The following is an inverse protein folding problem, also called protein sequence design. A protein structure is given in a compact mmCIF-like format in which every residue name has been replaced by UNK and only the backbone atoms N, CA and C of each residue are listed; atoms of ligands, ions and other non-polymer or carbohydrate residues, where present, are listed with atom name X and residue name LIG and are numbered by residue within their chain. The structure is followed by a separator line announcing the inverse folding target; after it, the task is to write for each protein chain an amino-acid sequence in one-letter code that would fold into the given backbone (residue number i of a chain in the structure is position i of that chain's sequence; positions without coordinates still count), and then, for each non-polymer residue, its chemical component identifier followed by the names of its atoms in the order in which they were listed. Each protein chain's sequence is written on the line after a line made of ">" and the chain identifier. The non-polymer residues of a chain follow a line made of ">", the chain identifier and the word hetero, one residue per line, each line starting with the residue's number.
data_IF_451555144590
#
_entry.id   IF_451555144590
#
_cell.length_a   1.000
_cell.length_b   1.000
_cell.length_c   1.000
_cell.angle_alpha   90.00
_cell.angle_beta   90.00
_cell.angle_gamma   90.00
#
_symmetry.space_group_name_H-M   'P 1'
#
loop_
_entity.id
_entity.type
_entity.pdbx_description
1 polymer ?
#
# COMPACT_ATOMS: atom_id res chain seq x y z
N UNK A 1 -13.46 -31.06 5.98
CA UNK A 1 -12.50 -30.47 5.03
C UNK A 1 -11.38 -30.50 5.71
N UNK A 2 -11.30 -29.86 6.94
CA UNK A 2 -9.66 -29.31 7.48
C UNK A 2 -8.87 -30.78 8.23
N UNK A 3 -9.70 -31.81 8.44
CA UNK A 3 -8.96 -32.95 9.00
C UNK A 3 -8.14 -34.27 8.46
N UNK A 4 -8.09 -33.56 7.03
CA UNK A 4 -7.09 -34.69 6.09
C UNK A 4 -5.79 -33.49 5.77
N UNK A 5 -5.94 -32.53 6.32
CA UNK A 5 -4.89 -31.44 5.69
C UNK A 5 -3.55 -31.70 6.42
N UNK A 6 -2.17 -32.03 5.55
CA UNK A 6 -1.07 -32.81 6.21
C UNK A 6 -0.08 -31.57 6.54
N UNK A 7 -0.39 -29.95 6.68
CA UNK A 7 -0.07 -29.03 7.10
C UNK A 7 -0.98 -28.38 7.78
N UNK A 8 -0.71 -27.88 9.03
CA UNK A 8 -1.53 -27.14 10.15
C UNK A 8 -1.03 -25.95 10.59
N UNK A 9 -1.50 -24.49 10.28
CA UNK A 9 -0.66 -23.51 11.05
C UNK A 9 -1.63 -22.72 11.89
N UNK A 10 -0.94 -22.86 13.10
CA UNK A 10 -1.49 -22.52 14.19
C UNK A 10 -0.99 -20.94 14.67
N UNK A 11 -1.77 -20.32 14.90
CA UNK A 11 -1.77 -19.21 15.84
C UNK A 11 -0.93 -19.62 17.19
N UNK A 12 -0.29 -18.94 17.35
CA UNK A 12 -0.29 -18.59 19.03
C UNK A 12 0.40 -17.53 19.76
N UNK A 13 -0.38 -17.02 20.56
CA UNK A 13 0.00 -16.13 21.46
C UNK A 13 1.24 -15.70 22.08
N UNK A 14 1.13 -14.84 22.91
CA UNK A 14 2.39 -14.44 24.00
C UNK A 14 2.42 -15.14 25.58
N UNK A 15 0.97 -16.25 25.67
CA UNK A 15 1.03 -17.31 26.51
C UNK A 15 1.06 -18.36 26.22
N UNK A 16 1.74 -18.29 24.92
CA UNK A 16 2.41 -19.94 24.35
C UNK A 16 1.59 -21.45 24.62
N UNK A 17 1.58 -22.02 24.66
CA UNK A 17 0.92 -23.47 24.81
C UNK A 17 -0.58 -23.34 25.55
N UNK A 18 -0.51 -22.62 26.72
CA UNK A 18 -1.69 -21.82 27.45
C UNK A 18 -3.05 -21.19 26.69
N UNK A 19 -2.54 -20.63 26.12
CA UNK A 19 -3.60 -19.88 25.14
C UNK A 19 -3.78 -20.58 23.83
N UNK A 20 -3.51 -22.26 23.49
CA UNK A 20 -4.27 -23.00 22.65
C UNK A 20 -5.35 -23.65 22.90
N UNK A 21 -6.32 -23.55 21.84
CA UNK A 21 -7.57 -24.69 22.38
C UNK A 21 -7.16 -25.85 22.64
N UNK A 22 -7.69 -26.83 23.19
CA UNK A 22 -7.53 -28.14 23.19
C UNK A 22 -6.82 -28.87 21.80
N UNK A 23 -7.98 -28.55 21.00
CA UNK A 23 -7.56 -29.38 19.87
C UNK A 23 -6.17 -28.69 19.18
N UNK A 24 -5.81 -27.61 19.42
CA UNK A 24 -4.84 -26.40 18.64
C UNK A 24 -3.27 -27.73 19.31
N UNK A 25 -3.42 -27.96 20.49
CA UNK A 25 -2.39 -28.38 21.45
C UNK A 25 -2.09 -29.81 21.00
N UNK A 26 -3.27 -30.23 21.36
CA UNK A 26 -3.15 -31.77 20.63
C UNK A 26 -2.24 -32.04 18.97
N UNK A 27 -2.14 -30.50 18.28
CA UNK A 27 -2.26 -31.09 16.85
C UNK A 27 -0.24 -30.81 16.85
N UNK A 28 -0.11 -30.09 18.07
CA UNK A 28 1.39 -29.29 18.19
C UNK A 28 2.43 -30.80 19.12
N UNK A 29 1.50 -31.48 19.80
CA UNK A 29 1.84 -32.25 20.51
C UNK A 29 2.45 -33.80 19.64
N UNK A 30 1.34 -33.61 18.85
CA UNK A 30 1.56 -35.27 18.03
C UNK A 30 2.16 -34.67 16.42
N UNK A 31 2.63 -33.40 16.15
CA UNK A 31 3.35 -32.89 15.51
C UNK A 31 4.55 -34.09 15.34
N UNK A 32 4.69 -34.18 13.80
CA UNK A 32 6.33 -34.97 13.91
C UNK A 32 7.28 -34.14 12.87
N UNK A 33 6.52 -32.61 12.66
CA UNK A 33 7.41 -31.42 12.24
C UNK A 33 6.92 -30.15 12.54
N UNK A 34 7.52 -28.91 13.34
CA UNK A 34 7.39 -27.91 14.06
C UNK A 34 8.28 -26.81 13.19
N UNK A 35 7.57 -25.99 12.63
CA UNK A 35 8.26 -25.29 11.36
C UNK A 35 7.63 -23.30 12.80
N UNK A 36 8.49 -23.14 12.63
CA UNK A 36 8.49 -21.79 13.24
C UNK A 36 9.82 -20.47 13.74
N UNK A 37 9.12 -19.34 13.73
CA UNK A 37 10.17 -18.70 14.07
C UNK A 37 10.59 -19.13 15.98
N UNK A 38 12.46 -18.79 15.85
CA UNK A 38 13.05 -19.15 17.07
C UNK A 38 12.12 -18.84 18.32
N UNK A 39 11.40 -17.75 18.36
CA UNK A 39 10.68 -17.53 19.60
C UNK A 39 9.35 -18.17 19.68
N UNK A 40 8.55 -18.60 18.43
CA UNK A 40 7.46 -19.91 18.72
C UNK A 40 7.80 -21.35 19.36
N UNK A 41 9.06 -21.76 18.30
CA UNK A 41 9.78 -22.97 18.90
C UNK A 41 9.93 -23.23 20.44
N UNK A 42 10.40 -21.93 20.61
CA UNK A 42 10.60 -21.98 22.52
C UNK A 42 9.64 -22.12 22.98
N UNK A 43 8.24 -21.77 22.60
CA UNK A 43 6.90 -22.39 23.93
C UNK A 43 7.04 -23.67 23.60
N UNK A 44 7.37 -24.35 22.93
CA UNK A 44 7.79 -26.14 22.93
C UNK A 44 8.68 -26.63 22.89
N UNK A 45 9.52 -26.66 24.38
CA UNK A 45 11.08 -26.71 24.66
C UNK A 45 10.95 -28.60 24.43
N UNK A 46 10.31 -28.97 24.90
CA UNK A 46 10.03 -30.44 25.39
C UNK A 46 9.07 -31.04 24.51
N UNK A 47 8.89 -30.88 23.27
CA UNK A 47 8.52 -31.76 22.10
C UNK A 47 9.72 -32.38 21.40
N UNK A 48 9.25 -33.58 20.92
CA UNK A 48 10.16 -34.78 20.17
C UNK A 48 10.38 -34.37 18.60
N UNK A 49 9.46 -33.77 18.28
CA UNK A 49 9.31 -33.49 16.88
C UNK A 49 10.17 -32.50 16.10
N UNK A 50 10.71 -33.05 15.07
CA UNK A 50 11.65 -32.13 13.97
C UNK A 50 11.78 -30.73 14.21
N UNK A 51 12.63 -30.18 14.31
CA UNK A 51 12.36 -28.31 14.73
C UNK A 51 13.04 -28.07 13.01
N UNK A 52 12.06 -27.03 12.53
CA UNK A 52 12.37 -26.75 11.55
C UNK A 52 12.34 -24.40 11.72
N UNK A 53 13.34 -23.89 12.39
CA UNK A 53 13.63 -22.69 12.29
C UNK A 53 13.24 -21.89 10.83
N UNK A 54 13.10 -20.75 10.68
CA UNK A 54 12.70 -19.53 9.89
C UNK A 54 14.36 -19.62 9.19
N UNK A 55 14.85 -19.53 7.97
CA UNK A 55 15.72 -19.92 7.11
C UNK A 55 15.66 -18.38 6.08
N UNK A 56 17.24 -17.80 5.92
CA UNK A 56 17.26 -16.86 5.08
C UNK A 56 17.78 -17.00 4.14
N UNK A 57 17.08 -17.12 2.69
CA UNK A 57 16.19 -16.68 2.48
C UNK A 57 14.71 -17.41 2.68
N UNK A 58 13.70 -16.83 3.09
CA UNK A 58 12.22 -17.53 3.33
C UNK A 58 11.89 -18.39 2.54
N UNK A 59 12.16 -18.14 1.20
CA UNK A 59 11.78 -19.66 0.48
C UNK A 59 12.30 -21.11 0.53
N UNK A 60 13.54 -20.86 1.42
CA UNK A 60 14.11 -22.30 2.04
C UNK A 60 13.19 -23.06 3.16
N UNK A 61 12.50 -22.10 3.69
CA UNK A 61 11.95 -22.80 4.86
C UNK A 61 10.52 -23.23 4.40
N UNK A 62 9.97 -22.57 3.18
CA UNK A 62 8.75 -23.50 2.42
C UNK A 62 9.14 -24.76 1.96
N UNK A 63 10.39 -24.43 1.06
CA UNK A 63 10.72 -25.80 0.69
C UNK A 63 11.02 -26.77 1.43
N UNK A 64 11.71 -26.34 2.80
CA UNK A 64 12.04 -27.36 3.79
C UNK A 64 10.48 -27.74 4.28
N UNK A 65 9.23 -26.92 4.36
CA UNK A 65 8.22 -27.78 4.66
C UNK A 65 7.74 -28.86 3.47
N UNK A 66 7.77 -28.09 2.40
CA UNK A 66 7.37 -28.76 1.37
C UNK A 66 7.95 -30.28 1.19
N UNK A 67 9.10 -30.56 1.61
CA UNK A 67 9.74 -32.04 1.46
C UNK A 67 9.31 -32.81 2.83
N UNK A 68 8.30 -32.31 3.33
CA UNK A 68 7.29 -33.08 4.24
C UNK A 68 6.22 -33.28 4.25
N UNK A 69 5.73 -33.21 3.00
CA UNK A 69 4.11 -33.60 2.95
C UNK A 69 3.79 -34.79 3.25
N UNK A 70 4.72 -35.53 3.68
CA UNK A 70 4.20 -37.30 4.24
C UNK A 70 4.16 -37.19 5.69
N UNK A 71 4.42 -36.43 6.29
CA UNK A 71 4.48 -35.84 8.07
C UNK A 71 3.04 -35.36 8.41
N UNK A 72 3.13 -35.23 9.51
CA UNK A 72 2.22 -34.10 10.03
C UNK A 72 2.63 -33.26 10.50
N UNK A 73 2.94 -31.90 9.65
CA UNK A 73 3.32 -31.00 10.16
C UNK A 73 2.82 -29.33 11.01
N UNK A 74 3.26 -28.79 11.64
CA UNK A 74 2.79 -28.02 12.21
C UNK A 74 3.32 -26.65 12.08
N UNK A 75 3.27 -25.67 11.58
CA UNK A 75 3.96 -24.25 11.56
C UNK A 75 2.91 -23.16 12.94
N UNK A 76 3.88 -22.93 13.45
CA UNK A 76 3.67 -21.94 14.38
C UNK A 76 3.69 -20.49 14.24
N UNK A 77 2.96 -19.73 14.35
CA UNK A 77 2.86 -18.05 13.52
C UNK A 77 2.20 -17.53 15.00
N UNK A 78 2.56 -16.28 14.79
CA UNK A 78 1.85 -15.41 15.87
C UNK A 78 0.56 -14.64 15.55
N UNK A 79 -0.07 -14.96 16.28
CA UNK A 79 -1.38 -14.36 16.53
C UNK A 79 -2.45 -15.31 14.94
N UNK A 80 -3.29 -14.44 14.48
CA UNK A 80 -3.60 -14.63 13.36
C UNK A 80 -2.99 -15.06 12.01
N UNK A 81 -2.41 -16.12 11.75
CA UNK A 81 -1.67 -16.58 10.27
C UNK A 81 -1.73 -16.10 9.37
N UNK A 82 -3.26 -15.33 8.86
CA UNK A 82 -3.59 -14.87 8.03
C UNK A 82 -3.66 -13.09 7.86
N UNK A 83 -3.13 -12.73 8.89
CA UNK A 83 -3.00 -10.99 8.74
C UNK A 83 -1.74 -10.44 9.42
N UNK A 84 -1.31 -10.37 7.99
CA UNK A 84 0.28 -10.42 7.73
C UNK A 84 1.37 -11.21 8.27
N UNK A 85 0.91 -11.76 8.13
CA UNK A 85 1.11 -14.09 9.01
C UNK A 85 1.83 -14.52 8.11
N UNK A 86 2.75 -15.55 8.21
CA UNK A 86 3.35 -16.62 7.34
C UNK A 86 2.21 -17.04 6.64
N UNK A 87 1.04 -17.50 7.04
CA UNK A 87 0.07 -17.87 6.50
C UNK A 87 -0.52 -17.72 5.07
N UNK A 88 0.06 -16.27 4.75
CA UNK A 88 -0.20 -15.87 3.72
C UNK A 88 0.89 -16.22 2.73
N UNK A 89 2.24 -16.23 3.03
CA UNK A 89 3.46 -16.69 2.19
C UNK A 89 2.82 -18.47 1.49
N UNK A 90 2.64 -18.80 3.07
CA UNK A 90 2.40 -20.40 2.74
C UNK A 90 1.27 -20.57 1.69
N UNK A 91 -0.20 -19.57 1.84
CA UNK A 91 -1.20 -20.08 0.93
C UNK A 91 -0.55 -19.17 -0.66
N UNK A 92 0.25 -18.85 -0.47
CA UNK A 92 0.73 -18.60 -1.94
C UNK A 92 1.63 -20.29 -2.75
N UNK A 93 2.26 -21.04 -1.65
CA UNK A 93 2.92 -22.03 -2.41
C UNK A 93 1.55 -23.52 -2.00
N UNK A 94 0.74 -23.21 -1.34
CA UNK A 94 0.18 -24.75 -1.05
C UNK A 94 -1.34 -24.62 -0.88
N UNK A 95 -2.24 -25.14 -1.66
CA UNK A 95 -3.32 -25.08 -1.40
C UNK A 95 -4.17 -25.17 -0.59
N UNK A 96 -5.57 -24.45 -0.60
CA UNK A 96 -5.99 -24.51 0.51
C UNK A 96 -6.28 -25.83 1.17
N UNK A 97 -6.28 -27.30 0.48
CA UNK A 97 -7.13 -28.33 0.57
C UNK A 97 -6.02 -29.25 1.45
N UNK A 98 -4.27 -28.34 1.04
CA UNK A 98 -3.48 -28.94 2.13
C UNK A 98 -3.18 -28.56 3.54
N UNK A 99 -4.01 -27.32 3.61
CA UNK A 99 -3.83 -26.63 4.91
C UNK A 99 -4.91 -26.86 5.72
N UNK A 100 -4.99 -26.18 6.97
CA UNK A 100 -6.00 -26.02 7.89
C UNK A 100 -5.15 -25.02 8.71
N UNK A 101 -5.73 -23.88 8.92
CA UNK A 101 -5.69 -22.77 9.43
C UNK A 101 -6.20 -22.62 10.87
N UNK A 102 -5.27 -22.30 11.80
CA UNK A 102 -6.07 -21.91 13.18
C UNK A 102 -5.60 -20.49 13.74
N UNK A 103 -6.47 -19.67 13.75
CA UNK A 103 -6.20 -18.47 13.88
C UNK A 103 -6.54 -18.62 15.76
N UNK A 104 -5.50 -17.25 16.12
CA UNK A 104 -5.77 -16.94 17.49
C UNK A 104 -5.61 -15.40 17.36
N UNK A 105 -6.52 -14.94 18.25
CA UNK A 105 -6.11 -13.44 18.36
C UNK A 105 -5.18 -12.79 18.65
N UNK A 106 -5.28 -12.04 16.88
CA UNK A 106 -3.65 -10.97 16.63
C UNK A 106 -3.79 -9.58 17.39
N UNK A 107 -2.37 -9.43 17.01
CA UNK A 107 -2.46 -8.07 17.48
C UNK A 107 -3.26 -6.91 17.13
N UNK A 108 -4.35 -6.64 16.74
CA UNK A 108 -4.86 -5.39 16.41
C UNK A 108 -6.29 -6.01 17.00
N UNK A 109 -6.74 -7.40 17.41
CA UNK A 109 -7.49 -7.71 17.90
C UNK A 109 -7.50 -7.54 19.84
N UNK A 110 -6.40 -7.88 19.76
CA UNK A 110 -6.04 -7.15 21.15
C UNK A 110 -5.61 -6.20 21.46
N UNK A 111 -4.66 -4.99 20.41
CA UNK A 111 -5.20 -3.42 20.84
C UNK A 111 -6.17 -3.27 20.71
N UNK A 112 -7.56 -3.80 20.23
CA UNK A 112 -8.50 -3.09 19.91
C UNK A 112 -9.74 -3.15 21.48
N UNK A 113 -8.98 -4.41 21.75
CA UNK A 113 -9.87 -5.08 23.00
C UNK A 113 -9.33 -3.84 24.32
N UNK A 114 -7.62 -3.81 24.24
CA UNK A 114 -7.45 -3.02 25.68
C UNK A 114 -7.53 -1.59 25.63
N UNK A 115 -7.98 -1.03 24.07
CA UNK A 115 -8.17 0.45 23.75
C UNK A 115 -9.64 0.74 23.84
N UNK A 116 -10.39 -0.36 23.69
CA UNK A 116 -11.99 0.04 23.59
C UNK A 116 -12.48 0.59 22.21
N UNK A 117 -11.69 -0.06 21.27
CA UNK A 117 -11.64 0.48 19.74
C UNK A 117 -12.58 -0.68 18.97
N UNK A 118 -13.44 -0.37 18.48
CA UNK A 118 -14.00 -0.78 16.76
C UNK A 118 -13.16 -1.73 15.54
N UNK A 119 -13.00 -2.65 15.82
CA UNK A 119 -12.22 -2.96 14.46
C UNK A 119 -12.53 -2.87 12.72
N UNK A 120 -13.71 -2.29 12.82
CA UNK A 120 -14.14 -1.86 11.74
C UNK A 120 -13.76 -0.23 11.65
N UNK A 121 -13.52 0.49 12.03
CA UNK A 121 -13.23 1.84 12.24
C UNK A 121 -11.67 2.30 12.78
N UNK A 122 -10.87 0.62 12.67
CA UNK A 122 -9.41 1.46 12.73
C UNK A 122 -8.69 1.31 11.06
N UNK A 123 -7.95 1.61 10.67
CA UNK A 123 -6.71 1.87 9.89
C UNK A 123 -6.14 0.47 10.41
N UNK A 124 -5.62 -0.40 9.53
CA UNK A 124 -4.50 -1.32 10.12
C UNK A 124 -3.43 -1.60 8.80
N UNK A 125 -2.25 -1.25 9.57
CA UNK A 125 -1.25 -1.24 8.29
C UNK A 125 0.25 -2.34 9.68
N UNK A 126 1.03 -2.31 8.70
CA UNK A 126 2.62 -2.79 9.45
C UNK A 126 3.36 -2.66 8.45
N UNK A 127 4.63 -2.08 9.56
CA UNK A 127 5.85 -1.60 9.21
C UNK A 127 6.65 -2.33 9.39
N UNK A 128 6.63 -3.98 9.83
CA UNK A 128 7.46 -5.03 9.84
C UNK A 128 7.80 -4.77 7.99
N UNK A 129 9.07 -5.20 7.78
CA UNK A 129 9.63 -5.60 6.74
C UNK A 129 9.06 -3.96 5.55
N UNK A 130 8.93 -3.27 5.98
CA UNK A 130 8.17 -2.04 5.06
C UNK A 130 8.39 -0.28 5.56
N UNK A 131 8.57 0.48 4.55
CA UNK A 131 8.76 1.42 4.67
C UNK A 131 8.00 2.30 5.38
N UNK A 132 9.05 3.16 6.58
CA UNK A 132 7.82 3.82 7.38
C UNK A 132 6.76 4.62 6.41
N UNK A 133 7.32 5.48 5.35
CA UNK A 133 6.06 6.33 4.26
C UNK A 133 5.32 5.95 4.02
N UNK A 134 4.81 4.28 4.45
CA UNK A 134 3.17 3.76 4.16
C UNK A 134 2.47 4.38 5.35
N UNK A 135 3.13 5.34 6.18
CA UNK A 135 1.89 6.04 7.15
C UNK A 135 1.40 7.40 6.61
N UNK A 136 2.14 7.82 5.75
CA UNK A 136 1.62 9.08 5.32
C UNK A 136 0.10 9.11 4.09
N UNK A 137 -0.05 7.50 3.80
CA UNK A 137 -1.14 7.20 2.76
C UNK A 137 -2.80 7.32 4.54
N UNK A 138 -2.18 7.25 5.43
CA UNK A 138 -3.10 7.00 6.02
C UNK A 138 -3.45 7.97 7.59
N UNK A 139 -2.66 9.06 7.35
CA UNK A 139 -2.77 9.88 7.83
C UNK A 139 -3.83 11.26 7.43
N UNK A 140 -5.04 10.85 8.50
CA UNK A 140 -6.02 11.68 8.42
C UNK A 140 -6.86 12.41 9.49
N UNK A 141 -7.07 13.67 10.18
CA UNK A 141 -7.63 14.16 11.08
C UNK A 141 -8.58 12.79 11.89
N UNK A 142 -8.59 12.30 12.75
CA UNK A 142 -9.58 11.61 13.87
C UNK A 142 -9.24 10.53 13.25
N UNK A 143 -8.35 10.10 12.30
CA UNK A 143 -7.92 8.30 11.96
C UNK A 143 -7.98 8.12 13.29
N UNK A 144 -7.96 6.60 13.76
CA UNK A 144 -7.61 5.74 14.27
C UNK A 144 -6.63 4.42 13.63
N UNK A 145 -5.31 4.60 13.85
CA UNK A 145 -4.37 3.49 13.41
C UNK A 145 -3.59 2.60 14.15
N UNK A 146 -3.69 1.16 13.70
CA UNK A 146 -3.30 0.38 14.59
C UNK A 146 -1.89 -0.23 13.57
N UNK A 147 -0.44 -0.08 13.91
CA UNK A 147 0.55 -0.29 13.27
C UNK A 147 1.38 -1.61 14.25
N UNK A 148 1.59 -2.38 12.82
CA UNK A 148 2.34 -3.62 13.72
C UNK A 148 4.41 -2.67 13.61
N UNK A 149 4.69 -3.05 14.72
CA UNK A 149 6.12 -2.80 14.36
C UNK A 149 7.13 -3.29 13.76
N UNK A 150 8.00 -3.02 13.34
CA UNK A 150 9.68 -3.77 12.94
C UNK A 150 10.32 -4.04 14.26
N UNK A 151 10.17 -3.19 15.52
CA UNK A 151 10.90 -3.21 16.10
C UNK A 151 10.73 -2.27 17.43
N UNK A 152 11.83 -2.50 18.62
CA UNK A 152 11.91 -0.94 20.07
C UNK A 152 11.59 0.00 19.45
N UNK A 153 12.56 0.12 18.63
CA UNK A 153 12.95 2.02 17.80
C UNK A 153 12.19 2.28 16.81
N UNK A 154 10.40 1.54 16.64
CA UNK A 154 9.53 1.77 15.83
C UNK A 154 8.56 3.20 16.07
N UNK A 155 8.17 2.87 17.49
CA UNK A 155 7.33 4.06 17.94
C UNK A 155 7.71 5.28 17.86
N UNK A 156 9.08 5.55 18.12
CA UNK A 156 9.83 6.92 17.96
C UNK A 156 10.12 7.45 16.69
N UNK A 157 9.77 6.38 15.74
CA UNK A 157 9.85 6.79 14.51
C UNK A 157 8.91 7.31 13.90
N UNK A 158 7.96 6.34 14.50
CA UNK A 158 6.35 6.86 13.66
C UNK A 158 5.73 8.25 14.56
N UNK A 159 6.43 8.13 16.05
CA UNK A 159 6.06 9.99 16.61
C UNK A 159 6.94 11.00 15.55
N UNK A 160 8.40 10.73 15.32
CA UNK A 160 8.46 12.04 14.48
C UNK A 160 8.02 12.13 12.70
N UNK A 161 7.76 11.01 12.74
CA UNK A 161 7.06 11.08 11.15
C UNK A 161 5.52 11.46 11.42
N UNK A 162 4.70 11.47 12.78
CA UNK A 162 3.85 12.22 13.12
C UNK A 162 3.90 13.99 13.09
N UNK A 163 4.97 14.00 13.75
CA UNK A 163 5.64 15.57 14.03
C UNK A 163 5.79 16.48 12.39
N UNK A 164 6.46 15.71 11.81
CA UNK A 164 7.22 16.51 10.68
C UNK A 164 6.11 16.77 9.88
N UNK A 165 4.87 15.97 9.77
CA UNK A 165 3.53 16.35 9.17
C UNK A 165 2.56 17.37 9.90
N UNK A 166 3.07 17.80 11.04
CA UNK A 166 1.78 18.78 11.74
C UNK A 166 1.07 17.67 12.76
N UNK A 167 1.11 15.89 12.62
CA UNK A 167 0.51 15.70 13.74
C UNK A 167 0.91 15.34 15.04
N UNK A 168 1.84 16.16 15.80
CA UNK A 168 2.50 16.29 16.89
C UNK A 168 1.36 15.97 18.05
N UNK A 169 0.23 16.33 18.07
CA UNK A 169 -1.11 16.25 19.04
C UNK A 169 -1.36 14.90 19.43
N UNK A 170 -0.88 14.07 18.64
CA UNK A 170 -1.55 12.80 18.23
C UNK A 170 -1.17 11.90 19.25
N UNK A 171 -2.19 11.43 19.67
CA UNK A 171 -2.47 10.46 20.72
C UNK A 171 -1.28 9.33 20.18
N UNK A 172 -0.51 8.91 21.13
CA UNK A 172 0.22 7.58 20.86
C UNK A 172 0.11 6.26 21.71
N UNK A 173 -0.24 4.86 21.62
CA UNK A 173 0.31 4.27 22.78
C UNK A 173 0.95 2.92 22.00
N UNK A 174 1.49 2.58 22.75
CA UNK A 174 2.79 1.26 22.59
C UNK A 174 2.02 0.20 23.08
N UNK A 175 1.65 -0.80 22.69
CA UNK A 175 1.70 -2.10 23.42
C UNK A 175 2.31 -3.30 23.00
N UNK A 176 3.38 -3.53 23.99
CA UNK A 176 4.28 -4.64 24.21
C UNK A 176 3.89 -5.70 24.20
N UNK A 177 4.07 -7.15 23.78
CA UNK A 177 3.83 -8.50 24.51
C UNK A 177 2.36 -8.83 24.65
N UNK A 178 1.51 -7.78 23.77
CA UNK A 178 0.30 -8.34 24.10
C UNK A 178 -0.55 -9.78 24.47
N UNK A 179 -1.46 -9.96 25.24
CA UNK A 179 -2.08 -11.27 25.39
C UNK A 179 -0.92 -12.15 26.43
N UNK A 180 0.21 -11.93 26.64
CA UNK A 180 1.33 -12.68 27.62
C UNK A 180 1.00 -12.16 29.07
N UNK A 181 2.35 -12.87 29.59
CA UNK A 181 2.17 -12.09 31.04
C UNK A 181 3.12 -11.68 31.29
N UNK A 182 3.73 -10.86 30.52
CA UNK A 182 4.60 -9.75 29.94
C UNK A 182 3.96 -8.45 29.70
N UNK A 183 2.60 -8.33 29.30
CA UNK A 183 2.25 -7.00 28.52
C UNK A 183 2.36 -5.92 29.08
N UNK A 184 3.07 -5.29 28.44
CA UNK A 184 3.39 -3.73 28.75
C UNK A 184 2.46 -2.95 27.59
N UNK A 185 2.49 -1.47 28.39
CA UNK A 185 1.68 -0.44 27.58
C UNK A 185 2.34 0.78 28.26
N UNK A 186 2.43 1.91 27.07
CA UNK A 186 3.07 3.20 27.19
C UNK A 186 2.22 4.25 26.52
N UNK A 187 1.75 4.83 27.07
CA UNK A 187 0.79 6.44 26.56
C UNK A 187 1.78 7.54 26.83
N UNK A 188 1.64 7.98 25.55
CA UNK A 188 2.19 9.27 24.99
C UNK A 188 1.53 10.37 24.32
N UNK A 189 2.10 11.16 23.92
CA UNK A 189 1.54 12.08 22.74
C UNK A 189 2.64 11.63 21.35
N UNK A 190 2.85 12.18 19.86
CA UNK A 190 3.76 12.21 18.71
C UNK A 190 4.55 13.56 19.41
N UNK A 191 4.45 14.06 19.98
CA UNK A 191 5.22 15.60 20.10
C UNK A 191 5.99 15.15 21.50
N UNK A 192 5.61 14.82 22.64
CA UNK A 192 6.02 14.21 23.67
C UNK A 192 6.63 13.01 24.00
N UNK A 193 6.95 12.15 22.66
CA UNK A 193 7.39 11.09 22.77
C UNK A 193 8.91 10.69 22.36
N UNK A 194 9.58 10.31 23.73
CA UNK A 194 10.91 9.89 23.68
C UNK A 194 11.46 9.04 22.65
N UNK A 195 13.05 9.09 22.81
CA UNK A 195 13.81 7.77 21.74
C UNK A 195 13.96 6.94 22.81
N UNK A 196 12.64 6.65 23.70
CA UNK A 196 13.83 5.17 24.67
C UNK A 196 12.75 4.02 23.77
N UNK A 197 13.95 3.38 23.60
CA UNK A 197 13.85 1.90 22.77
C UNK A 197 12.54 1.12 23.44
N UNK A 198 10.97 0.36 22.84
CA UNK A 198 10.28 -0.20 23.62
C UNK A 198 10.98 -1.42 23.12
N UNK A 199 10.18 -2.61 23.60
CA UNK A 199 10.16 -4.35 23.26
C UNK A 199 9.90 -4.12 21.69
N UNK A 200 10.86 -5.24 20.66
CA UNK A 200 10.99 -5.51 19.96
C UNK A 200 9.42 -5.99 19.11
N UNK A 201 9.01 -7.01 19.97
CA UNK A 201 7.29 -7.34 19.69
C UNK A 201 6.46 -6.60 20.75
N UNK A 202 6.38 -5.38 19.67
CA UNK A 202 5.18 -3.92 20.18
C UNK A 202 4.16 -3.66 18.85
N UNK A 203 3.14 -3.24 18.98
CA UNK A 203 2.30 -2.59 18.16
C UNK A 203 1.89 -1.04 18.70
N UNK A 204 1.93 -0.78 17.79
CA UNK A 204 1.21 1.11 17.70
C UNK A 204 -0.14 1.55 17.85
N UNK A 205 -0.36 2.12 18.64
CA UNK A 205 -2.20 3.00 18.40
C UNK A 205 -1.89 4.54 18.02
N UNK A 206 -2.32 5.07 17.07
CA UNK A 206 -2.37 6.09 16.99
C UNK A 206 -4.09 7.19 16.80
N UNK A 207 -4.18 7.83 17.68
CA UNK A 207 -5.13 8.89 17.47
C UNK A 207 -4.93 9.90 16.88
N UNK A 208 -4.76 9.86 15.51
CA UNK A 208 -4.28 11.01 14.52
C UNK A 208 -5.58 12.85 14.88
N UNK A 209 -3.81 13.77 15.67
CA UNK A 209 -4.90 14.59 16.01
C UNK A 209 -3.62 15.54 15.27
N UNK A 210 -4.36 16.85 14.97
CA UNK A 210 -3.15 17.68 13.78
C UNK A 210 -3.25 18.80 14.38
N UNK A 211 -1.92 19.70 14.31
CA UNK A 211 -1.97 20.96 14.90
C UNK A 211 -2.89 22.35 13.86
N UNK A 212 -2.78 23.10 14.10
CA UNK A 212 -3.25 24.53 13.84
C UNK A 212 -2.73 24.88 12.39
N UNK A 213 -3.33 24.21 11.59
CA UNK A 213 -2.50 25.18 10.03
C UNK A 213 -1.84 23.67 9.61
N UNK A 214 -2.27 22.77 10.03
CA UNK A 214 -1.42 21.64 9.00
C UNK A 214 -2.09 20.94 7.78
N UNK A 215 -1.08 21.26 7.19
CA UNK A 215 -1.62 20.31 5.65
C UNK A 215 -2.26 18.95 5.78
N UNK A 216 -3.62 18.58 5.43
CA UNK A 216 -4.06 17.48 5.15
C UNK A 216 -3.97 17.24 3.78
N UNK A 217 -3.68 16.06 3.70
CA UNK A 217 -3.80 15.20 2.07
C UNK A 217 -4.99 14.64 2.03
N UNK A 218 -6.25 14.43 1.32
CA UNK A 218 -7.16 13.32 1.95
C UNK A 218 -6.65 11.99 0.93
N UNK A 219 -6.75 11.03 0.71
CA UNK A 219 -7.63 9.94 -0.33
C UNK A 219 -8.06 10.02 -1.28
N UNK A 220 -9.04 10.90 -1.73
CA UNK A 220 -9.67 11.12 -2.98
C UNK A 220 -8.37 12.31 -3.92
N UNK A 221 -8.25 11.24 -5.14
CA UNK A 221 -8.01 12.54 -6.25
C UNK A 221 -8.09 13.88 -6.30
N UNK A 222 -7.21 14.33 -6.56
CA UNK A 222 -6.83 16.17 -6.84
C UNK A 222 -6.20 16.59 -5.60
N UNK A 223 -4.96 15.64 -4.81
CA UNK A 223 -4.31 16.53 -3.97
C UNK A 223 -3.84 18.11 -4.67
N UNK A 224 -3.33 19.15 -3.50
CA UNK A 224 -2.88 20.37 -3.76
C UNK A 224 -1.82 19.97 -4.94
N UNK A 225 -1.26 20.95 -5.76
CA UNK A 225 -0.45 21.04 -6.40
C UNK A 225 1.53 20.90 -6.00
N UNK A 226 1.22 21.44 -4.76
CA UNK A 226 2.49 22.16 -3.92
C UNK A 226 2.79 20.56 -3.27
N UNK A 227 1.27 20.10 -2.80
CA UNK A 227 2.03 18.36 -2.78
C UNK A 227 2.98 17.24 -3.27
N UNK A 228 3.40 18.42 -4.58
CA UNK A 228 4.37 17.38 -5.78
C UNK A 228 5.45 18.15 -5.92
N UNK A 229 6.58 17.66 -5.54
CA UNK A 229 7.56 17.81 -6.24
C UNK A 229 7.57 17.89 -8.14
N UNK A 230 8.14 19.56 -8.34
CA UNK A 230 8.07 19.11 -9.82
C UNK A 230 8.81 20.39 -10.53
N UNK A 231 8.70 20.37 -11.75
CA UNK A 231 9.48 21.30 -12.31
C UNK A 231 8.45 22.49 -13.53
N UNK A 232 7.21 22.35 -12.99
CA UNK A 232 6.34 23.53 -14.12
C UNK A 232 5.55 22.19 -14.85
N UNK A 233 6.20 20.73 -15.38
CA UNK A 233 5.30 20.00 -15.85
C UNK A 233 4.62 18.83 -14.45
N UNK A 234 3.12 19.46 -14.45
CA UNK A 234 2.50 18.72 -13.39
C UNK A 234 1.55 18.48 -14.24
N UNK A 235 0.33 17.87 -14.20
CA UNK A 235 -1.09 17.64 -14.26
C UNK A 235 -1.68 18.27 -13.64
N UNK A 236 -2.35 19.53 -13.74
CA UNK A 236 -2.93 20.30 -12.39
C UNK A 236 -4.00 19.83 -11.67
N UNK A 237 -4.34 20.12 -10.66
CA UNK A 237 -4.93 19.46 -9.75
C UNK A 237 -6.46 19.27 -10.45
N UNK A 238 -7.50 19.81 -11.13
CA UNK A 238 -8.79 20.22 -11.56
C UNK A 238 -8.45 18.68 -12.51
N UNK A 239 -7.86 18.88 -13.32
CA UNK A 239 -7.28 17.90 -14.67
C UNK A 239 -6.97 16.61 -14.05
N UNK A 240 -6.36 16.74 -12.97
CA UNK A 240 -5.67 15.13 -12.53
C UNK A 240 -6.85 14.84 -11.82
N UNK A 241 -7.76 15.07 -11.19
CA UNK A 241 -8.77 14.67 -10.73
C UNK A 241 -9.70 14.28 -11.81
N UNK A 242 -9.86 14.97 -12.59
CA UNK A 242 -11.05 14.83 -13.96
C UNK A 242 -10.33 12.88 -14.46
N UNK A 243 -8.96 13.08 -14.75
CA UNK A 243 -7.82 11.93 -15.35
C UNK A 243 -8.21 10.76 -14.70
N UNK A 244 -8.06 10.51 -13.35
CA UNK A 244 -8.16 9.71 -12.44
C UNK A 244 -9.77 9.25 -12.35
N UNK A 245 -10.82 10.14 -12.55
CA UNK A 245 -12.24 9.84 -12.92
C UNK A 245 -12.62 8.55 -14.01
N UNK A 246 -11.70 9.47 -15.10
CA UNK A 246 -11.91 8.88 -16.07
C UNK A 246 -11.03 7.32 -16.17
N UNK A 247 -10.25 7.10 -15.22
CA UNK A 247 -9.16 5.68 -15.56
C UNK A 247 -10.29 5.28 -14.50
N UNK A 248 -10.58 5.44 -13.37
CA UNK A 248 -11.21 4.73 -12.36
C UNK A 248 -10.48 3.36 -11.77
N UNK A 249 -9.48 3.50 -10.86
CA UNK A 249 -9.06 2.87 -10.39
C UNK A 249 -9.60 1.79 -9.85
N UNK A 250 -9.52 0.31 -9.72
CA UNK A 250 -10.16 -0.95 -9.44
C UNK A 250 -9.20 -2.11 -8.32
N UNK A 251 -9.74 -2.45 -7.52
CA UNK A 251 -8.96 -3.83 -6.90
C UNK A 251 -7.86 -4.80 -7.76
N UNK A 252 -6.37 -4.40 -7.39
CA UNK A 252 -5.46 -5.43 -8.15
C UNK A 252 -5.25 -4.52 -9.63
N UNK A 253 -5.78 -3.68 -9.95
CA UNK A 253 -6.07 -3.36 -11.82
C UNK A 253 -3.95 -2.52 -11.67
N UNK A 254 -4.00 -2.88 -12.95
CA UNK A 254 -2.41 -2.08 -13.22
C UNK A 254 -2.60 -1.09 -13.50
N UNK A 255 -2.22 0.29 -14.08
CA UNK A 255 -1.95 1.42 -14.56
C UNK A 255 -0.35 1.29 -14.95
N UNK A 256 -0.40 1.63 -16.18
CA UNK A 256 0.64 2.32 -16.65
C UNK A 256 0.52 3.94 -16.89
N UNK A 257 1.40 4.79 -16.40
CA UNK A 257 1.50 6.49 -16.57
C UNK A 257 2.74 6.45 -17.41
N UNK A 258 2.33 7.09 -18.56
CA UNK A 258 3.50 6.79 -19.68
C UNK A 258 3.79 8.36 -19.57
N UNK A 259 5.10 8.96 -19.77
CA UNK A 259 5.65 10.15 -19.92
C UNK A 259 4.97 10.83 -18.22
N UNK A 260 5.37 10.31 -16.56
CA UNK A 260 4.61 10.26 -15.88
C UNK A 260 4.98 11.31 -15.39
N UNK A 261 6.39 12.26 -16.26
CA UNK A 261 6.25 13.79 -15.14
C UNK A 261 6.86 13.76 -13.52
N UNK A 262 5.71 14.18 -12.97
CA UNK A 262 6.35 14.34 -11.47
C UNK A 262 5.60 13.15 -10.84
N UNK A 263 4.52 12.16 -11.77
CA UNK A 263 4.24 11.01 -11.08
C UNK A 263 2.70 10.98 -10.57
N UNK A 264 1.95 12.23 -10.49
CA UNK A 264 1.08 12.82 -9.74
C UNK A 264 0.06 11.66 -10.08
N UNK A 265 -0.75 11.06 -11.17
CA UNK A 265 -1.53 10.14 -11.41
C UNK A 265 -1.46 9.36 -10.99
N UNK A 266 -0.33 8.29 -11.32
CA UNK A 266 0.44 6.92 -10.57
C UNK A 266 0.23 6.68 -8.88
N UNK A 267 0.62 8.06 -8.84
CA UNK A 267 0.79 8.39 -7.00
C UNK A 267 -0.65 8.08 -6.44
N UNK A 268 -1.48 9.43 -6.95
CA UNK A 268 -2.97 9.48 -6.65
C UNK A 268 -3.89 8.24 -7.14
N UNK A 269 -3.40 7.47 -8.12
CA UNK A 269 -4.08 6.20 -8.60
C UNK A 269 -4.06 4.89 -7.33
N UNK A 270 -2.65 4.92 -7.17
CA UNK A 270 -2.07 3.77 -5.71
C UNK A 270 -2.62 4.67 -4.50
N UNK A 271 -2.93 5.66 -4.26
CA UNK A 271 -2.73 6.50 -3.05
C UNK A 271 -5.02 5.97 -2.95
N UNK A 272 -5.29 6.16 -4.03
CA UNK A 272 -7.35 5.60 -3.85
C UNK A 272 -7.20 4.25 -3.89
N UNK A 273 -7.18 3.22 -4.42
CA UNK A 273 -7.65 1.84 -4.69
C UNK A 273 -6.10 1.50 -3.86
N UNK A 274 -5.88 0.63 -2.38
CA UNK A 274 -4.73 0.21 -1.84
C UNK A 274 -4.11 -1.27 -2.48
N UNK A 275 -5.09 -2.07 -2.81
CA UNK A 275 -4.54 -3.44 -3.99
C UNK A 275 -4.03 -2.82 -5.10
N UNK A 276 -4.28 -1.70 -5.97
CA UNK A 276 -4.04 -1.53 -7.24
C UNK A 276 -2.57 -1.41 -7.39
N UNK A 277 -2.22 -1.36 -8.10
CA UNK A 277 -0.68 -1.28 -9.10
C UNK A 277 -0.57 0.02 -9.82
N UNK A 278 0.55 0.22 -10.26
CA UNK A 278 1.39 1.19 -11.24
C UNK A 278 2.72 1.40 -11.52
N UNK A 279 3.11 1.49 -12.84
CA UNK A 279 4.25 1.71 -13.70
C UNK A 279 4.06 3.03 -13.82
N UNK A 280 5.53 4.00 -13.49
CA UNK A 280 5.25 5.12 -14.15
C UNK A 280 6.83 4.87 -15.17
N UNK A 281 6.40 5.37 -16.64
CA UNK A 281 7.57 5.70 -17.01
C UNK A 281 7.96 6.74 -17.55
N UNK A 282 8.82 6.96 -17.59
CA UNK A 282 9.67 8.68 -17.38
C UNK A 282 11.27 8.71 -18.08
N UNK A 283 11.42 9.20 -19.33
CA UNK A 283 12.66 9.14 -19.82
C UNK A 283 13.58 10.35 -19.30
N UNK A 284 13.28 11.33 -18.54
CA UNK A 284 14.28 11.86 -17.84
C UNK A 284 14.46 11.39 -16.51
N UNK A 285 15.79 11.42 -16.36
CA UNK A 285 16.16 10.39 -14.97
C UNK A 285 16.00 11.36 -13.73
N UNK A 286 16.08 12.86 -14.37
CA UNK A 286 15.73 13.38 -13.43
C UNK A 286 14.37 13.56 -12.73
N UNK A 287 13.81 13.44 -13.32
CA UNK A 287 11.96 13.27 -13.34
C UNK A 287 11.68 11.85 -12.87
N UNK A 288 11.95 10.95 -13.30
CA UNK A 288 12.12 9.51 -12.67
C UNK A 288 12.36 9.75 -10.85
N UNK A 289 13.79 10.12 -10.53
CA UNK A 289 14.00 9.93 -9.30
C UNK A 289 13.18 10.93 -8.72
N UNK A 290 12.79 12.15 -8.99
CA UNK A 290 11.26 12.70 -8.11
C UNK A 290 10.36 12.34 -7.85
N UNK A 291 9.96 11.03 -9.02
CA UNK A 291 8.59 10.39 -8.78
C UNK A 291 8.77 9.60 -8.31
N UNK A 292 9.98 9.03 -7.54
CA UNK A 292 10.13 7.97 -6.37
C UNK A 292 10.40 8.89 -4.93
N UNK A 293 10.33 10.01 -5.07
CA UNK A 293 10.34 10.98 -3.88
C UNK A 293 9.27 11.21 -3.23
N UNK A 294 8.52 11.40 -4.48
CA UNK A 294 7.07 12.23 -4.23
C UNK A 294 6.11 10.87 -4.16
N UNK A 295 6.60 9.64 -4.37
CA UNK A 295 5.84 8.63 -4.17
C UNK A 295 5.88 8.12 -2.72
N UNK A 296 7.56 8.42 -2.06
CA UNK A 296 7.91 7.94 -0.73
C UNK A 296 7.33 9.17 0.12
N UNK A 297 7.14 10.51 0.05
CA UNK A 297 6.51 12.01 0.53
C UNK A 297 4.35 11.84 0.67
N UNK A 298 4.52 10.79 -0.57
CA UNK A 298 2.98 10.84 -0.16
C UNK A 298 2.66 9.02 -0.02
N UNK A 299 3.36 8.31 0.46
CA UNK A 299 3.36 7.30 1.18
C UNK A 299 2.76 5.73 -0.12
N UNK A 300 3.26 6.06 -0.93
CA UNK A 300 2.94 4.91 -1.93
C UNK A 300 4.22 4.22 -2.60
N UNK A 301 5.19 4.27 -1.31
CA UNK A 301 6.92 3.78 -1.98
C UNK A 301 6.57 2.10 -2.95
N UNK A 302 5.55 1.72 -3.02
CA UNK A 302 5.19 0.45 -3.91
C UNK A 302 5.32 0.71 -5.63
N UNK A 303 5.22 2.05 -5.75
CA UNK A 303 5.18 2.75 -6.92
C UNK A 303 6.44 2.20 -8.06
N UNK A 304 6.41 0.99 -8.88
CA UNK A 304 7.48 0.93 -9.83
C UNK A 304 7.79 2.16 -10.86
N UNK A 305 8.97 2.98 -10.64
CA UNK A 305 9.45 3.56 -11.86
C UNK A 305 10.46 3.23 -13.01
N UNK A 306 10.06 3.63 -13.76
CA UNK A 306 10.72 2.45 -14.82
C UNK A 306 12.01 4.06 -15.77
N UNK A 307 12.88 4.20 -15.98
CA UNK A 307 13.36 5.38 -16.66
C UNK A 307 13.57 4.85 -18.23
N UNK A 308 13.10 5.79 -19.06
CA UNK A 308 13.08 5.07 -20.58
C UNK A 308 11.95 5.68 -21.34
N UNK A 309 12.24 5.33 -22.33
CA UNK A 309 11.43 5.98 -23.64
C UNK A 309 10.75 5.07 -24.39
N UNK A 310 9.34 5.75 -24.29
CA UNK A 310 7.95 4.92 -24.94
C UNK A 310 7.95 4.61 -26.27
N UNK A 311 7.95 3.94 -27.20
CA UNK A 311 7.20 2.58 -26.52
C UNK A 311 7.81 1.49 -26.11
N UNK A 312 9.18 1.54 -26.47
CA UNK A 312 10.12 0.59 -25.86
C UNK A 312 10.45 0.24 -25.01
N UNK A 313 10.05 1.14 -23.51
CA UNK A 313 10.48 0.64 -22.24
C UNK A 313 8.96 -0.37 -21.90
N UNK A 314 7.98 0.16 -22.80
CA UNK A 314 6.50 -0.59 -22.72
C UNK A 314 7.12 -2.19 -22.69
N UNK A 315 7.29 -2.49 -23.45
CA UNK A 315 7.48 -3.94 -24.45
C UNK A 315 7.71 -5.01 -23.50
N UNK A 316 8.41 -5.06 -22.48
CA UNK A 316 8.57 -5.77 -21.19
C UNK A 316 7.56 -6.02 -20.42
N UNK A 317 6.88 -5.15 -20.03
CA UNK A 317 5.30 -5.26 -18.81
C UNK A 317 4.69 -6.08 -18.85
N UNK A 318 4.02 -6.38 -18.19
CA UNK A 318 2.51 -7.19 -18.52
C UNK A 318 1.72 -5.61 -18.83
N UNK A 319 0.49 -6.54 -19.38
CA UNK A 319 -0.30 -5.81 -20.10
C UNK A 319 -0.96 -5.51 -18.90
N UNK A 320 -1.62 -4.07 -19.42
CA UNK A 320 -1.97 -3.10 -17.92
C UNK A 320 -3.46 -3.14 -18.15
N UNK A 321 -4.42 -2.95 -17.03
CA UNK A 321 -5.87 -2.72 -16.88
C UNK A 321 -6.26 -1.25 -17.15
N UNK A 322 -5.16 -0.77 -17.29
CA UNK A 322 -5.32 0.96 -17.60
C UNK A 322 -3.81 1.45 -17.76
N UNK A 323 -4.45 2.54 -18.66
CA UNK A 323 -3.25 3.49 -19.21
C UNK A 323 -3.61 4.75 -19.31
N UNK A 324 -2.45 5.69 -18.31
CA UNK A 324 -2.51 7.52 -18.83
C UNK A 324 -1.37 7.50 -19.65
N UNK A 325 -1.63 8.28 -20.73
CA UNK A 325 -0.95 9.03 -22.00
C UNK A 325 -0.82 10.20 -21.56
N UNK A 326 -0.18 10.93 -20.32
CA UNK A 326 0.32 12.13 -19.98
C UNK A 326 1.12 13.41 -21.25
N UNK A 327 2.50 12.39 -21.71
CA UNK A 327 3.54 13.18 -22.80
C UNK A 327 3.59 11.88 -23.85
N UNK A 328 3.69 13.15 -24.72
CA UNK A 328 4.22 12.22 -26.10
C UNK A 328 3.12 12.14 -26.65
N UNK A 329 1.70 12.19 -26.71
CA UNK A 329 0.66 12.37 -27.50
C UNK A 329 0.68 12.51 -28.82
N UNK A 330 1.62 13.25 -29.26
CA UNK A 330 1.70 13.74 -30.66
C UNK A 330 2.98 12.28 -31.47
N UNK A 331 3.62 11.48 -30.40
CA UNK A 331 4.33 10.54 -30.83
C UNK A 331 3.56 9.75 -31.88
N UNK A 332 4.36 9.47 -32.95
CA UNK A 332 3.92 8.57 -33.75
C UNK A 332 3.68 6.86 -33.58
N UNK A 333 2.52 6.07 -33.41
CA UNK A 333 2.59 4.67 -32.56
C UNK A 333 2.41 4.68 -31.53
N UNK A 334 2.55 5.47 -30.34
CA UNK A 334 2.68 5.35 -28.97
C UNK A 334 0.94 5.24 -28.21
N UNK A 335 -0.11 5.87 -29.12
CA UNK A 335 -1.05 5.57 -28.52
C UNK A 335 -1.73 3.90 -29.05
N UNK A 336 -1.14 3.71 -30.30
CA UNK A 336 -1.38 2.67 -30.80
C UNK A 336 -0.76 0.88 -30.11
N UNK A 337 0.56 1.29 -29.47
CA UNK A 337 1.47 0.47 -28.55
C UNK A 337 0.46 0.21 -27.24
N UNK A 338 -0.06 1.24 -26.88
CA UNK A 338 -0.50 1.16 -25.40
C UNK A 338 -2.06 0.79 -25.60
N UNK A 339 -2.58 1.01 -26.39
CA UNK A 339 -4.07 0.03 -27.02
C UNK A 339 -3.84 -1.62 -27.27
N UNK A 340 -2.97 -1.63 -27.89
CA UNK A 340 -2.61 -2.99 -28.22
C UNK A 340 -2.22 -4.23 -27.24
N UNK A 341 -1.53 -3.28 -26.16
CA UNK A 341 -0.87 -3.78 -24.71
C UNK A 341 -2.27 -4.32 -23.87
N UNK A 342 -3.12 -3.38 -23.89
CA UNK A 342 -4.17 -3.03 -22.94
C UNK A 342 -4.91 -4.17 -23.11
N UNK A 343 -5.36 -4.78 -21.54
CA UNK A 343 -6.45 -5.85 -21.40
C UNK A 343 -7.32 -5.91 -22.12
N UNK A 344 -8.82 -6.53 -22.78
CA UNK A 344 -9.54 -6.28 -22.87
C UNK A 344 -10.65 -6.09 -21.49
N UNK A 345 -11.62 -5.00 -21.73
CA UNK A 345 -12.39 -4.36 -20.84
C UNK A 345 -11.21 -3.03 -19.98
N UNK A 346 -9.99 -3.16 -20.76
CA UNK A 346 -9.44 -2.13 -19.97
C UNK A 346 -9.29 -0.55 -20.54
N UNK A 347 -9.12 0.86 -19.95
CA UNK A 347 -8.76 1.90 -20.13
C UNK A 347 -7.90 2.40 -20.57
N UNK A 348 -7.69 3.38 -21.85
CA UNK A 348 -6.64 4.20 -21.82
C UNK A 348 -7.30 5.77 -22.21
N UNK A 349 -6.78 6.79 -20.97
CA UNK A 349 -6.86 7.81 -20.59
C UNK A 349 -5.43 8.55 -21.40
N UNK A 350 -6.12 9.57 -22.32
CA UNK A 350 -5.42 10.65 -22.79
C UNK A 350 -5.12 11.92 -23.03
N UNK A 351 -4.04 12.65 -22.59
CA UNK A 351 -4.24 14.42 -22.58
C UNK A 351 -3.98 14.99 -23.27
N UNK A 352 -4.28 15.98 -23.70
CA UNK A 352 -3.23 17.02 -24.63
C UNK A 352 -3.73 18.12 -24.63
N UNK A 353 -2.72 19.05 -24.77
CA UNK A 353 -2.71 20.70 -24.76
C UNK A 353 -2.36 21.29 -26.19
N UNK A 354 -1.52 20.76 -27.08
CA UNK A 354 -1.01 21.19 -27.87
C UNK A 354 -1.99 20.91 -29.56
N UNK A 355 -2.25 21.46 -30.19
CA UNK A 355 -3.03 21.56 -31.28
C UNK A 355 -2.52 20.05 -31.74
N UNK A 356 -1.41 19.43 -32.48
CA UNK A 356 -0.77 18.22 -33.09
C UNK A 356 -1.60 17.26 -31.93
N UNK A 357 -1.25 17.34 -30.68
CA UNK A 357 -1.62 16.46 -29.45
C UNK A 357 -3.29 16.52 -29.88
N UNK A 358 -3.89 17.37 -30.14
CA UNK A 358 -5.70 17.36 -29.97
C UNK A 358 -6.22 16.73 -30.98
N UNK A 359 -5.10 17.02 -32.60
CA UNK A 359 -5.82 16.40 -33.64
C UNK A 359 -5.34 14.68 -33.21
N UNK A 360 -4.22 14.78 -33.06
CA UNK A 360 -3.97 12.79 -32.93
C UNK A 360 -5.12 12.24 -32.09
N UNK A 361 -5.67 13.23 -30.30
CA UNK A 361 -6.53 12.10 -29.79
C UNK A 361 -7.83 12.37 -30.74
N UNK A 362 -8.28 13.00 -31.25
CA UNK A 362 -9.28 13.32 -32.54
C UNK A 362 -9.31 12.14 -33.29
N UNK A 363 -8.50 11.97 -33.90
CA UNK A 363 -8.09 10.76 -35.09
C UNK A 363 -8.49 9.75 -34.52
N UNK A 364 -7.31 8.74 -32.75
CA UNK A 364 -8.13 7.85 -32.07
C UNK A 364 -9.30 7.98 -32.15
N UNK A 365 -10.11 9.07 -31.57
CA UNK A 365 -11.75 8.84 -31.06
C UNK A 365 -12.42 8.71 -32.38
N UNK A 366 -12.11 8.98 -33.47
CA UNK A 366 -12.79 8.03 -34.71
C UNK A 366 -12.91 6.94 -35.03
N UNK A 367 -11.55 6.53 -34.57
CA UNK A 367 -11.29 4.75 -34.90
C UNK A 367 -11.81 3.92 -34.17
N UNK A 368 -11.67 4.34 -32.50
CA UNK A 368 -11.60 3.43 -31.11
C UNK A 368 -13.02 3.86 -30.67
N UNK A 369 -13.39 4.97 -30.72
CA UNK A 369 -14.87 5.67 -30.18
C UNK A 369 -14.68 6.42 -28.38
N UNK A 370 -15.02 5.95 -27.93
CA UNK A 370 -15.17 6.72 -26.36
C UNK A 370 -15.67 7.80 -26.40
N UNK A 371 -14.79 9.15 -25.41
CA UNK A 371 -14.91 10.14 -24.77
C UNK A 371 -14.25 11.18 -25.25
N UNK A 372 -14.03 12.09 -26.06
CA UNK A 372 -13.38 13.59 -26.26
C UNK A 372 -14.18 14.31 -25.36
N UNK A 373 -13.51 15.12 -24.30
CA UNK A 373 -13.95 15.70 -23.25
C UNK A 373 -13.15 17.06 -23.48
N UNK A 374 -12.93 18.12 -23.49
CA UNK A 374 -12.45 19.25 -23.20
C UNK A 374 -12.63 20.05 -22.24
N UNK A 375 -11.80 19.79 -21.02
CA UNK A 375 -12.31 20.86 -19.54
C UNK A 375 -11.37 22.48 -19.60
N UNK A 376 -12.10 23.24 -19.51
CA UNK A 376 -11.18 24.60 -19.11
C UNK A 376 -11.77 24.34 -17.69
N UNK A 377 -10.51 25.41 -17.33
CA UNK A 377 -10.50 25.88 -15.67
C UNK A 377 -10.03 27.14 -15.74
N UNK A 378 -10.90 27.79 -14.78
CA UNK A 378 -10.35 29.50 -14.33
C UNK A 378 -10.63 29.44 -13.03
N UNK A 379 -9.56 30.23 -12.04
CA UNK A 379 -9.57 30.62 -11.13
C UNK A 379 -9.54 31.88 -10.50
N UNK A 380 -10.19 32.44 -9.61
CA UNK A 380 -9.96 34.02 -9.15
C UNK A 380 -8.87 34.23 -8.12
N UNK A 381 -8.67 35.14 -8.67
CA UNK A 381 -6.89 35.51 -7.63
C UNK A 381 -7.53 36.88 -6.74
N UNK A 382 -7.35 36.96 -5.74
CA UNK A 382 -7.49 38.43 -4.67
C UNK A 382 -6.23 38.96 -5.24
N UNK A 383 -6.36 40.16 -6.01
CA UNK A 383 -5.20 41.39 -6.05
C UNK A 383 -4.78 41.54 -4.41
N UNK A 384 -3.93 42.23 -3.69
CA UNK A 384 -3.97 42.40 -2.32
C UNK A 384 -4.41 44.19 -2.75
N UNK A 385 -5.14 43.95 -1.80
CA UNK A 385 -6.03 45.82 -1.14
C UNK A 385 -7.83 45.26 -1.53
N UNK A 386 -8.34 46.07 -1.72
CA UNK A 386 -9.43 46.22 -2.08
C UNK A 386 -10.16 46.18 -3.50
N UNK A 387 -8.97 45.52 -4.12
CA UNK A 387 -9.52 45.54 -5.36
C UNK A 387 -10.13 43.93 -6.01
N UNK A 388 -11.31 44.49 -7.42
CA UNK A 388 -11.85 43.75 -7.55
C UNK A 388 -10.88 42.21 -8.10
N UNK A 389 -11.79 41.10 -7.78
CA UNK A 389 -11.39 39.52 -8.48
C UNK A 389 -11.39 39.79 -9.65
N UNK A 390 -10.37 39.14 -9.87
CA UNK A 390 -10.01 38.94 -11.00
C UNK A 390 -9.86 37.23 -11.90
N UNK A 391 -10.32 36.82 -12.76
CA UNK A 391 -10.60 35.66 -12.92
C UNK A 391 -9.17 35.08 -14.49
N UNK A 392 -8.43 34.18 -13.86
CA UNK A 392 -7.45 33.87 -14.34
C UNK A 392 -7.86 32.51 -15.25
N UNK A 393 -8.03 32.58 -16.62
CA UNK A 393 -8.02 31.43 -17.47
C UNK A 393 -6.69 30.22 -17.46
N UNK A 394 -7.04 29.07 -17.31
CA UNK A 394 -6.03 27.85 -17.69
C UNK A 394 -6.14 27.62 -19.27
N UNK A 395 -5.15 27.52 -19.52
CA UNK A 395 -5.19 26.56 -21.38
C UNK A 395 -6.07 24.90 -21.17
N UNK A 396 -7.20 25.06 -22.21
CA UNK A 396 -8.00 23.95 -21.77
C UNK A 396 -7.57 22.38 -22.75
N UNK A 397 -7.77 21.72 -21.52
CA UNK A 397 -7.08 20.36 -21.42
C UNK A 397 -7.95 19.74 -22.32
N UNK A 398 -7.21 18.74 -23.79
CA UNK A 398 -8.42 17.81 -24.67
C UNK A 398 -8.11 16.43 -24.10
N UNK A 399 -9.37 15.76 -23.21
CA UNK A 399 -8.70 14.34 -22.73
C UNK A 399 -9.81 13.38 -23.38
N UNK A 400 -8.99 12.14 -23.88
CA UNK A 400 -9.65 10.89 -24.88
C UNK A 400 -9.81 10.35 -23.35
N UNK A 401 -10.72 9.49 -23.40
CA UNK A 401 -10.93 8.29 -22.73
C UNK A 401 -11.89 7.20 -23.41
N UNK A 402 -10.95 5.84 -23.50
CA UNK A 402 -12.15 5.02 -24.28
C UNK A 402 -11.77 3.48 -23.47
N UNK A 403 -12.73 2.79 -23.68
CA UNK A 403 -12.30 1.36 -23.42
C UNK A 403 -12.45 0.37 -24.29
N UNK A 404 -11.47 -0.71 -24.09
CA UNK A 404 -11.30 -1.50 -24.68
C UNK A 404 -12.12 -2.68 -25.02
N UNK A 405 -12.52 -3.23 -25.54
CA UNK A 405 -13.87 -4.48 -26.04
C UNK A 405 -13.55 -5.74 -25.23
N UNK A 406 -14.54 -6.35 -24.66
CA UNK A 406 -13.85 -7.47 -23.46
C UNK A 406 -13.87 -9.08 -24.65
#
# INVERSE_FOLDING_TARGET
>A
MTASAWLRVIGIGEDGLDGLSPRCRKYVEEAEVLAGGARHLAFVPSSTAEKLAWGTPFSDSLDAIASHRDKRVVVLASGDPMNYGVGVALAQRFSAEEMAIFPAAGAFSLACARLGWSRAEVETLTLHGRPLSLLNVHLRPGARLLILAEDGTTPAAVAAALRDKGYGPSRLTMLARLGGPHEERRDGTAEGWDDASCHDLNTIAVECRIEKGAFVLPRIPGLPDEAFLNDGQLTKQVVRSATLAALAPLPGALLWDVGAGSGAIAIEWLRTEPTSQAVAVERDPVRAERIVENAEALGVPRLRVITGEAPQALASLTSPDAVLVGGGVSGDGLLEACWEALAPGGRLVANAVTEKGKDRLAAFFRAEGGRLTRIAVSHAEAEAGDTPLAWHDKHPVTQLAVEKAR
#
